data_IF_632827534317
#
_entry.id   IF_632827534317
#
_cell.length_a   1.000
_cell.length_b   1.000
_cell.length_c   1.000
_cell.angle_alpha   90.00
_cell.angle_beta   90.00
_cell.angle_gamma   90.00
#
_symmetry.space_group_name_H-M   'P 1'
#
loop_
_entity.id
_entity.type
_entity.pdbx_description
1 polymer ?
#
# COMPACT_ATOMS: atom_id res chain seq x y z
N UNK A 1 22.59 -60.39 -5.46
CA UNK A 1 22.08 -59.49 -6.41
C UNK A 1 20.55 -58.66 -5.91
N UNK A 2 19.39 -59.68 -4.69
CA UNK A 2 18.70 -58.79 -4.97
C UNK A 2 18.41 -58.06 -3.37
N UNK A 3 19.37 -58.45 -2.82
CA UNK A 3 19.68 -57.73 -1.19
C UNK A 3 20.06 -56.12 -1.50
N UNK A 4 21.02 -56.03 -2.97
CA UNK A 4 21.94 -54.78 -2.89
C UNK A 4 20.73 -53.90 -4.03
N UNK A 5 19.75 -54.53 -4.51
CA UNK A 5 18.68 -53.72 -5.42
C UNK A 5 17.98 -52.53 -4.12
N UNK A 6 17.82 -53.63 -3.18
CA UNK A 6 16.51 -53.30 -2.35
C UNK A 6 17.25 -52.15 -1.11
N UNK A 7 18.33 -52.21 -1.12
CA UNK A 7 18.94 -51.25 0.02
C UNK A 7 19.66 -50.29 -1.56
N UNK A 8 19.71 -50.19 -2.07
CA UNK A 8 19.83 -49.16 -3.17
C UNK A 8 18.64 -48.16 -3.48
N UNK A 9 17.07 -48.51 -3.65
CA UNK A 9 16.18 -47.81 -3.57
C UNK A 9 15.69 -47.35 -2.33
N UNK A 10 16.27 -48.13 -0.83
CA UNK A 10 15.84 -47.94 0.40
C UNK A 10 16.62 -46.11 0.51
N UNK A 11 18.03 -46.49 -0.09
CA UNK A 11 18.86 -45.20 0.39
C UNK A 11 18.25 -44.15 -0.93
N UNK A 12 17.84 -44.92 -2.38
CA UNK A 12 17.17 -43.34 -2.97
C UNK A 12 15.67 -43.04 -2.98
N UNK A 13 15.08 -43.66 -1.56
CA UNK A 13 14.13 -43.33 -1.24
C UNK A 13 13.82 -42.50 0.08
N UNK A 14 15.00 -42.66 0.75
CA UNK A 14 15.50 -41.82 1.48
C UNK A 14 15.75 -40.53 1.50
N UNK A 15 16.71 -40.21 0.05
CA UNK A 15 17.63 -39.08 -0.51
C UNK A 15 15.89 -38.56 -0.91
N UNK A 16 14.98 -38.90 -1.13
CA UNK A 16 14.25 -38.35 -1.79
C UNK A 16 13.14 -37.78 -0.64
N UNK A 17 12.82 -38.63 0.34
CA UNK A 17 12.12 -37.77 1.37
C UNK A 17 12.81 -36.48 2.26
N UNK A 18 14.50 -36.47 1.98
CA UNK A 18 15.30 -35.31 2.51
C UNK A 18 15.47 -34.37 1.32
N UNK A 19 14.66 -34.47 0.62
CA UNK A 19 15.04 -33.27 -0.55
C UNK A 19 13.44 -32.56 -0.35
N UNK A 20 12.64 -32.56 -0.07
CA UNK A 20 11.18 -32.49 0.78
C UNK A 20 12.02 -31.08 1.24
N UNK A 21 11.27 -30.37 0.30
CA UNK A 21 11.01 -28.67 0.92
C UNK A 21 10.09 -28.37 2.62
N UNK A 22 10.44 -28.05 3.49
CA UNK A 22 10.23 -28.13 4.44
C UNK A 22 8.90 -27.34 4.80
N UNK A 23 7.59 -27.33 5.04
CA UNK A 23 6.37 -26.45 4.97
C UNK A 23 6.16 -26.15 6.46
N UNK A 24 6.34 -25.08 6.80
CA UNK A 24 5.82 -24.14 8.65
C UNK A 24 4.77 -23.37 8.13
N UNK A 25 3.31 -23.58 7.74
CA UNK A 25 2.33 -22.26 7.99
C UNK A 25 1.32 -23.00 9.52
N UNK A 26 1.31 -22.18 10.22
CA UNK A 26 0.22 -21.89 11.16
C UNK A 26 -0.88 -22.00 11.13
N UNK A 27 -1.61 -23.18 11.75
CA UNK A 27 -3.32 -23.58 11.68
C UNK A 27 -3.87 -22.35 12.55
N UNK A 28 -3.88 -21.18 11.91
CA UNK A 28 -4.07 -19.62 12.58
C UNK A 28 -5.39 -19.63 11.86
N UNK A 29 -6.58 -19.37 11.79
CA UNK A 29 -7.87 -18.40 11.12
C UNK A 29 -7.16 -17.59 10.47
N UNK A 30 -6.43 -16.74 10.66
CA UNK A 30 -5.58 -15.23 10.04
C UNK A 30 -4.54 -16.19 8.89
N UNK A 31 -4.28 -16.80 9.34
CA UNK A 31 -2.91 -17.54 8.13
C UNK A 31 -3.53 -18.39 7.67
N UNK A 32 -4.20 -19.34 7.60
CA UNK A 32 -5.53 -19.98 6.77
C UNK A 32 -6.04 -19.35 5.49
N UNK A 33 -7.11 -18.16 6.02
CA UNK A 33 -7.37 -17.06 5.02
C UNK A 33 -6.44 -16.15 3.87
N UNK A 34 -5.28 -15.72 5.10
CA UNK A 34 -4.08 -15.19 4.16
C UNK A 34 -3.65 -16.41 2.95
N UNK A 35 -3.59 -17.79 3.03
CA UNK A 35 -2.88 -18.71 2.25
C UNK A 35 -3.82 -19.30 1.63
N UNK A 36 -5.07 -19.26 1.92
CA UNK A 36 -6.26 -19.61 0.39
C UNK A 36 -6.22 -18.05 0.12
N UNK A 37 -6.42 -16.93 0.17
CA UNK A 37 -6.48 -15.78 -0.99
C UNK A 37 -5.14 -15.69 -1.52
N UNK A 38 -3.88 -16.44 -1.45
CA UNK A 38 -2.64 -16.18 -2.07
C UNK A 38 -2.33 -16.32 -3.37
N UNK A 39 -2.89 -17.37 -3.70
CA UNK A 39 -3.23 -17.95 -4.98
C UNK A 39 -3.52 -16.17 -6.13
N UNK A 40 -4.79 -16.17 -5.72
CA UNK A 40 -5.36 -14.79 -6.39
C UNK A 40 -4.48 -13.83 -6.47
N UNK A 41 -4.28 -13.60 -4.68
CA UNK A 41 -2.80 -12.35 -4.99
C UNK A 41 -1.19 -12.29 -5.59
N UNK A 42 -1.06 -13.71 -5.81
CA UNK A 42 0.15 -13.99 -6.67
C UNK A 42 0.00 -13.36 -8.33
N UNK A 43 -1.50 -13.97 -8.89
CA UNK A 43 -1.68 -13.97 -9.91
C UNK A 43 -1.64 -12.11 -10.70
N UNK A 44 -2.51 -11.32 -9.42
CA UNK A 44 -2.85 -9.86 -9.51
C UNK A 44 -1.64 -9.13 -9.68
N UNK A 45 -0.46 -9.38 -8.65
CA UNK A 45 0.92 -9.17 -8.84
C UNK A 45 2.25 -9.56 -9.52
N UNK A 46 1.39 -10.27 -10.31
CA UNK A 46 2.39 -11.70 -11.56
C UNK A 46 3.47 -12.04 -10.32
N UNK A 47 3.24 -12.40 -8.92
CA UNK A 47 4.57 -12.98 -8.35
C UNK A 47 4.19 -14.72 -8.14
N UNK A 48 5.56 -15.33 -8.28
CA UNK A 48 6.12 -16.41 -8.58
C UNK A 48 5.83 -16.84 -7.25
N UNK A 49 4.87 -18.19 -6.94
CA UNK A 49 5.12 -18.79 -5.36
C UNK A 49 6.15 -19.50 -5.08
N UNK A 50 6.49 -18.48 -4.06
CA UNK A 50 7.54 -18.63 -2.82
C UNK A 50 7.82 -19.94 -2.70
N UNK A 51 6.51 -21.01 -1.92
CA UNK A 51 6.87 -22.35 -1.79
C UNK A 51 7.51 -23.60 -2.60
N UNK A 52 7.19 -22.88 -4.09
CA UNK A 52 8.10 -23.59 -5.14
C UNK A 52 9.20 -23.46 -5.75
N UNK A 53 10.08 -21.93 -4.70
CA UNK A 53 11.07 -21.82 -4.55
C UNK A 53 12.06 -22.32 -4.43
N UNK A 54 13.59 -22.67 -5.17
CA UNK A 54 14.64 -23.19 -5.15
C UNK A 54 16.01 -22.43 -4.70
N UNK A 55 14.98 -21.12 -4.57
CA UNK A 55 16.31 -19.97 -4.36
C UNK A 55 16.82 -20.05 -3.26
N UNK A 56 18.39 -19.45 -2.50
CA UNK A 56 18.93 -19.23 -1.64
C UNK A 56 18.17 -18.44 -0.57
N UNK A 57 17.44 -17.70 -0.29
CA UNK A 57 16.23 -16.78 0.17
C UNK A 57 15.43 -15.84 -0.30
N UNK A 58 14.47 -16.00 -0.54
CA UNK A 58 13.04 -15.24 -0.56
C UNK A 58 12.66 -14.74 0.83
N UNK A 59 11.90 -13.24 0.70
CA UNK A 59 11.11 -12.76 1.36
C UNK A 59 10.24 -12.11 1.19
N UNK A 60 8.91 -12.33 1.26
CA UNK A 60 7.88 -11.06 0.79
C UNK A 60 6.90 -10.77 2.12
N UNK A 61 6.76 -9.66 2.21
CA UNK A 61 6.00 -8.89 3.38
C UNK A 61 4.75 -7.72 3.13
N UNK A 62 3.52 -8.71 3.52
CA UNK A 62 2.43 -8.24 2.89
C UNK A 62 1.57 -7.36 3.77
N UNK A 63 1.08 -6.53 3.84
CA UNK A 63 0.60 -5.27 4.26
C UNK A 63 -0.69 -4.83 3.91
N UNK A 64 -1.65 -4.25 4.01
CA UNK A 64 -2.85 -3.89 3.61
C UNK A 64 -2.55 -3.15 2.71
N UNK A 65 -1.30 -1.86 2.36
CA UNK A 65 -1.54 -1.15 1.41
C UNK A 65 -0.05 -1.46 0.98
N UNK A 66 0.59 -1.87 0.80
CA UNK A 66 2.21 -2.11 0.38
C UNK A 66 2.62 -3.94 0.72
N UNK A 67 3.69 -4.02 -0.22
CA UNK A 67 4.12 -5.60 -0.61
C UNK A 67 5.38 -5.25 -0.90
N UNK A 68 6.59 -5.66 -0.07
CA UNK A 68 8.04 -5.89 -0.12
C UNK A 68 7.97 -7.02 -0.33
N UNK A 69 9.21 -7.32 -1.53
CA UNK A 69 9.54 -8.45 -1.70
C UNK A 69 11.05 -8.37 -1.89
N UNK A 70 12.07 -9.48 -1.64
CA UNK A 70 12.93 -9.53 -1.21
C UNK A 70 13.74 -10.80 -1.77
N UNK A 71 14.54 -10.75 -2.99
CA UNK A 71 14.97 -12.21 -3.39
C UNK A 71 16.59 -11.98 -3.17
N UNK A 72 17.13 -13.39 -2.93
CA UNK A 72 18.85 -13.73 -2.97
C UNK A 72 18.79 -14.74 -3.62
N UNK A 73 19.47 -14.71 -4.60
CA UNK A 73 19.64 -16.23 -5.14
C UNK A 73 21.53 -15.24 -5.49
N UNK A 74 21.36 -15.66 -6.97
CA UNK A 74 22.73 -15.72 -7.54
C UNK A 74 23.17 -13.97 -8.00
N UNK A 75 21.97 -13.02 -7.92
CA UNK A 75 21.70 -11.70 -7.66
C UNK A 75 20.78 -11.61 -6.71
N UNK A 76 20.92 -10.09 -6.25
CA UNK A 76 20.17 -9.57 -4.67
C UNK A 76 19.23 -8.79 -5.48
N UNK A 77 17.64 -8.89 -5.59
CA UNK A 77 17.14 -7.72 -5.93
C UNK A 77 15.60 -7.73 -5.13
N UNK A 78 15.28 -6.26 -4.83
CA UNK A 78 14.26 -6.01 -3.74
C UNK A 78 12.86 -5.07 -4.58
N UNK A 79 11.52 -5.21 -4.33
CA UNK A 79 10.78 -4.60 -4.99
C UNK A 79 9.93 -4.50 -4.13
N UNK A 80 9.08 -3.01 -4.38
CA UNK A 80 8.58 -2.66 -3.41
C UNK A 80 7.16 -1.78 -4.14
N UNK A 81 6.04 -2.48 -3.66
CA UNK A 81 4.14 -2.14 -4.03
C UNK A 81 3.86 -1.70 -3.32
N UNK A 82 3.05 -0.53 -3.69
CA UNK A 82 2.02 0.43 -3.09
C UNK A 82 0.59 0.38 -3.95
N UNK A 83 -0.02 0.27 -2.75
CA UNK A 83 -1.39 -0.19 -3.39
C UNK A 83 -2.56 0.61 -2.37
N UNK A 84 -3.70 1.24 -3.29
CA UNK A 84 -4.65 1.42 -2.88
C UNK A 84 -5.68 0.46 -2.63
N UNK A 85 -7.09 0.40 -1.66
CA UNK A 85 -7.98 -0.48 -1.13
C UNK A 85 -9.09 0.19 -2.23
N UNK A 86 -10.49 -0.85 -1.77
CA UNK A 86 -11.37 -0.56 -2.75
C UNK A 86 -11.75 -1.28 -3.96
N UNK A 87 -12.90 -0.81 -4.78
CA UNK A 87 -13.17 -0.73 -6.02
C UNK A 87 -11.95 -0.48 -6.85
N UNK A 88 -11.55 0.96 -7.00
CA UNK A 88 -11.08 1.88 -7.78
C UNK A 88 -8.98 1.24 -6.90
N UNK A 89 -8.77 -0.08 -7.61
CA UNK A 89 -7.94 -0.59 -7.03
C UNK A 89 -6.43 -0.22 -8.32
N UNK A 90 -5.31 0.74 -7.42
CA UNK A 90 -4.25 1.24 -8.25
C UNK A 90 -2.61 0.57 -7.22
N UNK A 91 -2.36 0.09 -8.18
CA UNK A 91 -1.01 0.04 -7.67
C UNK A 91 -0.02 0.16 -8.71
N UNK A 92 1.26 1.10 -7.98
CA UNK A 92 2.77 1.16 -8.51
C UNK A 92 3.89 0.02 -7.76
N UNK A 93 5.17 0.24 -8.66
CA UNK A 93 5.69 -1.22 -8.06
C UNK A 93 6.95 -0.54 -8.45
N UNK A 94 8.36 -0.09 -7.44
CA UNK A 94 9.49 0.35 -7.15
C UNK A 94 10.15 -1.26 -7.51
N UNK A 95 11.03 -1.09 -8.31
CA UNK A 95 12.43 -2.06 -8.05
C UNK A 95 13.53 -1.60 -7.39
N UNK A 96 14.44 -1.86 -6.94
CA UNK A 96 15.89 -1.51 -5.95
C UNK A 96 17.20 -2.34 -6.49
N UNK A 97 18.43 -1.92 -7.02
CA UNK A 97 19.22 -1.88 -7.31
C UNK A 97 19.91 -3.06 -5.93
N UNK A 98 20.82 -3.81 -6.09
CA UNK A 98 21.56 -4.91 -5.17
C UNK A 98 21.96 -4.56 -4.18
N UNK A 99 22.72 -3.36 -4.10
CA UNK A 99 23.20 -2.91 -2.98
C UNK A 99 21.97 -2.29 -1.38
N UNK A 100 20.88 -1.66 -1.94
CA UNK A 100 20.05 -1.52 -1.56
C UNK A 100 19.20 -3.50 -0.77
N UNK A 101 19.14 -3.92 -1.41
CA UNK A 101 18.93 -5.48 -1.45
C UNK A 101 20.13 -6.26 -0.25
N UNK A 102 20.92 -5.33 -0.34
CA UNK A 102 22.20 -6.15 0.45
C UNK A 102 22.11 -6.10 1.74
N UNK A 103 21.91 -4.44 1.67
CA UNK A 103 21.48 -3.47 3.12
C UNK A 103 20.65 -4.29 3.77
N UNK A 104 19.10 -4.28 3.17
CA UNK A 104 18.05 -5.03 3.88
C UNK A 104 18.50 -6.79 4.01
N UNK A 105 19.17 -7.51 3.04
CA UNK A 105 19.64 -8.89 3.81
C UNK A 105 20.50 -8.45 5.07
N UNK A 106 21.17 -7.58 5.22
CA UNK A 106 22.17 -7.80 6.45
C UNK A 106 21.05 -7.06 7.85
N UNK A 107 19.81 -6.19 7.71
CA UNK A 107 19.58 -5.97 8.55
C UNK A 107 18.67 -7.21 8.85
N UNK A 108 18.00 -7.82 7.92
CA UNK A 108 17.12 -9.09 8.07
C UNK A 108 18.03 -9.99 8.97
N UNK A 109 18.79 -10.57 8.54
CA UNK A 109 19.67 -11.51 9.79
C UNK A 109 20.23 -10.60 11.20
N UNK A 110 20.95 -9.55 11.04
CA UNK A 110 20.70 -9.03 12.13
C UNK A 110 19.64 -8.99 13.15
N UNK A 111 18.39 -8.81 12.69
CA UNK A 111 16.82 -8.43 13.45
C UNK A 111 16.22 -10.10 13.53
N UNK A 112 17.43 -11.12 13.29
CA UNK A 112 17.09 -12.64 13.48
C UNK A 112 15.51 -12.88 12.70
N UNK A 113 15.15 -12.28 11.74
CA UNK A 113 14.07 -12.84 10.96
C UNK A 113 13.66 -13.99 10.69
N UNK A 114 14.32 -15.04 10.44
CA UNK A 114 14.36 -16.36 10.20
C UNK A 114 13.37 -17.13 11.50
N UNK A 115 13.77 -16.35 13.10
CA UNK A 115 13.66 -17.37 14.01
C UNK A 115 12.31 -16.41 14.62
N UNK A 116 11.13 -15.61 13.88
CA UNK A 116 9.89 -15.32 13.76
C UNK A 116 9.60 -16.24 14.33
N UNK A 117 7.80 -16.18 15.53
CA UNK A 117 7.32 -17.57 15.61
C UNK A 117 5.93 -16.94 15.42
N UNK A 118 5.10 -17.52 15.01
CA UNK A 118 3.65 -16.40 14.82
C UNK A 118 3.15 -15.98 16.00
N UNK A 119 2.19 -14.94 15.77
CA UNK A 119 1.94 -14.07 16.89
C UNK A 119 0.57 -14.86 16.94
N UNK A 120 -0.14 -14.97 18.20
CA UNK A 120 -1.71 -15.24 18.22
C UNK A 120 -2.62 -13.99 18.53
N UNK A 121 -1.79 -12.71 19.17
CA UNK A 121 -2.51 -11.60 19.64
C UNK A 121 -3.40 -11.13 18.52
N UNK A 122 -4.91 -10.85 18.90
CA UNK A 122 -5.38 -10.17 18.39
C UNK A 122 -6.50 -8.86 18.68
N UNK A 123 -6.29 -7.67 18.21
CA UNK A 123 -6.81 -6.44 18.86
C UNK A 123 -8.13 -6.13 17.63
N UNK A 124 -8.68 -5.07 18.64
CA UNK A 124 -9.88 -4.52 17.55
C UNK A 124 -9.59 -3.49 16.39
N UNK A 125 -8.74 -2.64 16.49
CA UNK A 125 -8.24 -1.45 15.71
C UNK A 125 -6.68 -2.40 15.33
N UNK A 126 -6.89 -2.42 14.33
CA UNK A 126 -5.66 -3.04 13.53
C UNK A 126 -5.35 -3.50 12.31
N UNK A 127 -4.21 -4.07 11.90
CA UNK A 127 -4.41 -4.72 10.01
C UNK A 127 -3.37 -6.27 10.60
N UNK A 128 -3.66 -7.07 9.85
CA UNK A 128 -2.20 -8.35 9.97
C UNK A 128 -0.83 -7.83 9.03
N UNK A 129 0.22 -8.08 9.13
CA UNK A 129 1.44 -8.22 8.64
C UNK A 129 1.90 -9.44 8.10
N UNK A 130 1.73 -10.27 7.50
CA UNK A 130 1.63 -11.49 6.67
C UNK A 130 3.45 -11.35 6.29
N UNK A 131 4.45 -12.70 6.53
CA UNK A 131 5.36 -12.23 5.87
C UNK A 131 5.88 -14.07 5.67
N UNK A 132 6.23 -14.01 4.29
CA UNK A 132 6.39 -15.90 3.80
C UNK A 132 8.13 -15.44 3.75
N UNK A 133 8.48 -16.42 4.13
CA UNK A 133 9.94 -16.74 4.32
C UNK A 133 10.21 -17.98 3.37
N UNK A 134 11.43 -17.93 2.25
CA UNK A 134 11.54 -19.61 2.03
C UNK A 134 12.51 -19.34 1.51
N UNK A 135 13.69 -20.71 1.90
CA UNK A 135 14.91 -20.60 1.18
C UNK A 135 14.75 -22.08 0.57
N UNK A 136 15.76 -22.71 0.01
CA UNK A 136 15.84 -23.93 -0.70
C UNK A 136 15.12 -25.06 0.02
N UNK A 137 15.44 -25.37 1.30
CA UNK A 137 14.36 -26.24 2.20
C UNK A 137 13.52 -25.95 2.93
N UNK A 138 12.89 -24.83 3.09
CA UNK A 138 11.91 -24.63 3.99
C UNK A 138 11.19 -23.02 3.38
N UNK A 139 9.70 -23.35 3.79
CA UNK A 139 8.93 -22.29 3.48
C UNK A 139 7.97 -22.23 4.92
N UNK A 140 7.89 -20.63 5.13
CA UNK A 140 7.15 -20.07 6.22
C UNK A 140 6.39 -19.23 6.01
N UNK A 141 5.51 -19.33 6.50
CA UNK A 141 4.22 -18.20 6.84
C UNK A 141 4.01 -17.80 8.59
N UNK A 142 4.40 -16.52 8.66
CA UNK A 142 3.99 -15.61 9.73
C UNK A 142 3.04 -14.49 9.70
N UNK A 143 2.48 -14.49 11.11
CA UNK A 143 1.27 -13.19 10.92
C UNK A 143 1.72 -12.70 12.12
N UNK A 144 0.80 -11.05 12.65
CA UNK A 144 1.37 -10.38 13.47
C UNK A 144 0.29 -9.37 13.32
N UNK A 145 -0.84 -9.47 14.07
CA UNK A 145 -1.67 -8.48 14.33
C UNK A 145 -0.89 -7.00 14.59
N UNK A 146 -0.81 -5.51 14.17
CA UNK A 146 -0.72 -4.38 14.58
C UNK A 146 0.83 -4.45 15.56
N UNK A 147 1.89 -5.19 15.65
CA UNK A 147 3.40 -5.45 16.35
C UNK A 147 3.35 -4.25 16.81
N UNK A 148 3.45 -4.30 18.56
CA UNK A 148 4.19 -3.41 19.27
C UNK A 148 5.38 -4.15 19.66
N UNK A 149 6.36 -3.31 20.04
CA UNK A 149 7.60 -3.28 20.83
C UNK A 149 7.92 -4.21 21.73
N UNK A 150 6.31 -3.34 22.45
CA UNK A 150 6.77 -4.32 24.28
C UNK A 150 5.95 -5.55 24.06
N UNK A 151 4.92 -5.89 23.39
CA UNK A 151 4.37 -7.25 23.06
C UNK A 151 5.72 -8.09 23.02
N UNK A 152 6.87 -8.26 22.40
CA UNK A 152 7.58 -9.43 22.45
C UNK A 152 9.19 -9.45 21.94
N UNK A 153 10.02 -9.95 21.48
CA UNK A 153 10.89 -9.30 21.22
C UNK A 153 11.22 -9.81 19.25
N UNK A 154 10.42 -10.63 19.11
CA UNK A 154 9.65 -11.10 17.95
C UNK A 154 9.19 -9.56 17.30
N UNK A 155 8.50 -8.96 17.99
CA UNK A 155 7.24 -7.82 17.37
C UNK A 155 8.53 -6.84 17.02
N UNK A 156 9.49 -7.05 18.45
CA UNK A 156 10.41 -5.49 18.08
C UNK A 156 11.28 -5.70 17.31
N UNK A 157 11.87 -7.05 16.69
CA UNK A 157 12.76 -7.49 15.85
C UNK A 157 12.02 -7.00 14.98
N UNK A 158 10.71 -7.23 13.94
CA UNK A 158 9.62 -7.54 13.17
C UNK A 158 9.99 -5.60 12.43
N UNK A 159 9.55 -4.95 14.09
CA UNK A 159 9.26 -3.18 13.70
C UNK A 159 10.54 -2.56 13.09
N UNK A 160 11.76 -2.76 13.64
CA UNK A 160 12.93 -2.95 13.17
C UNK A 160 13.37 -2.69 12.16
N UNK A 161 13.29 -4.34 11.88
CA UNK A 161 13.88 -4.42 10.51
C UNK A 161 12.27 -3.61 9.42
N UNK A 162 11.23 -3.61 9.80
CA UNK A 162 10.30 -2.79 9.19
C UNK A 162 11.00 -1.23 8.69
N UNK A 163 11.20 -0.86 10.07
CA UNK A 163 11.62 0.79 10.14
C UNK A 163 13.15 0.74 9.23
N UNK A 164 13.69 -0.19 9.20
CA UNK A 164 15.17 -0.13 8.33
C UNK A 164 14.86 -0.50 6.65
N UNK A 165 13.75 -1.18 6.52
CA UNK A 165 13.10 -1.14 5.33
C UNK A 165 12.49 -0.13 4.64
N UNK A 166 11.91 0.97 5.57
CA UNK A 166 11.37 1.77 4.77
C UNK A 166 11.98 3.11 4.88
N UNK A 167 13.04 3.40 5.94
CA UNK A 167 14.55 4.15 6.01
C UNK A 167 15.05 3.95 3.83
N UNK A 168 15.42 2.55 3.95
CA UNK A 168 16.26 2.02 2.85
C UNK A 168 15.62 2.79 1.42
N UNK A 169 14.33 2.57 1.43
CA UNK A 169 13.64 2.42 -0.07
C UNK A 169 13.13 4.04 -0.10
N UNK A 170 13.13 4.55 1.05
CA UNK A 170 12.32 6.19 1.63
C UNK A 170 11.29 6.00 1.11
N UNK A 171 10.27 4.71 1.35
CA UNK A 171 8.43 4.79 1.42
C UNK A 171 7.80 5.93 2.03
N UNK A 172 8.38 7.32 2.67
CA UNK A 172 7.65 8.33 2.73
C UNK A 172 7.49 9.20 1.34
N UNK A 173 8.78 9.20 0.57
CA UNK A 173 8.78 9.65 -0.81
C UNK A 173 7.59 9.12 -1.81
N UNK A 174 7.99 8.12 -1.89
CA UNK A 174 7.26 7.09 -2.59
C UNK A 174 6.02 7.11 -2.59
N UNK A 175 5.22 6.58 -1.30
CA UNK A 175 4.04 7.23 -0.92
C UNK A 175 3.64 8.45 -1.50
N UNK A 176 4.00 9.65 -1.03
CA UNK A 176 3.63 10.72 -1.07
C UNK A 176 3.43 10.93 -2.72
N UNK A 177 4.39 9.99 -3.52
CA UNK A 177 4.43 10.65 -5.04
C UNK A 177 3.19 9.48 -5.30
N UNK A 178 3.04 8.51 -5.59
CA UNK A 178 1.80 7.47 -5.49
C UNK A 178 0.72 7.82 -5.55
N UNK A 179 0.68 8.78 -3.86
CA UNK A 179 -0.73 9.20 -3.74
C UNK A 179 -1.12 10.68 -4.30
N UNK A 180 0.05 11.39 -4.71
CA UNK A 180 -0.18 12.19 -5.26
C UNK A 180 -0.51 11.76 -7.48
N UNK A 181 -0.08 11.03 -7.86
CA UNK A 181 -0.43 10.36 -9.07
C UNK A 181 -1.53 9.99 -9.23
N UNK A 182 -2.43 9.56 -8.43
CA UNK A 182 -3.46 8.80 -8.48
C UNK A 182 -4.39 9.82 -9.03
N UNK A 183 -5.40 8.87 -9.89
CA UNK A 183 -6.45 9.68 -10.87
C UNK A 183 -7.04 10.37 -9.73
N UNK A 184 -8.41 11.37 -10.01
CA UNK A 184 -9.35 11.90 -9.78
C UNK A 184 -10.74 10.44 -8.88
N UNK A 185 -10.59 10.06 -7.60
CA UNK A 185 -11.27 8.95 -7.45
C UNK A 185 -11.80 9.18 -5.84
N UNK A 186 -12.54 7.99 -5.84
CA UNK A 186 -12.21 7.47 -3.86
C UNK A 186 -11.60 6.36 -3.94
N UNK A 187 -10.66 6.12 -2.93
CA UNK A 187 -10.02 4.88 -2.75
C UNK A 187 -10.32 4.31 -1.11
N UNK A 188 -9.55 3.25 -0.50
CA UNK A 188 -9.79 3.49 0.33
C UNK A 188 -8.17 2.98 1.04
N UNK A 189 -7.77 3.73 2.38
CA UNK A 189 -6.67 3.74 2.97
C UNK A 189 -6.59 3.76 4.27
N UNK A 190 -6.43 2.80 4.96
CA UNK A 190 -6.28 2.09 6.32
C UNK A 190 -8.06 2.25 6.42
N UNK A 191 -8.60 2.73 7.35
CA UNK A 191 -9.83 2.87 7.78
C UNK A 191 -10.62 3.53 7.47
N UNK A 192 -9.76 5.34 6.42
CA UNK A 192 -10.21 5.94 6.17
C UNK A 192 -10.36 5.73 4.49
N UNK A 193 -11.29 7.10 3.96
CA UNK A 193 -11.28 6.92 2.79
C UNK A 193 -10.61 7.95 2.52
N UNK A 194 -9.82 7.91 1.17
CA UNK A 194 -8.84 9.30 0.47
C UNK A 194 -9.84 9.59 -0.77
N UNK A 195 -10.23 10.73 -0.66
CA UNK A 195 -10.04 10.88 -2.01
C UNK A 195 -9.93 12.02 -2.94
N UNK A 196 -9.56 11.62 -3.41
CA UNK A 196 -8.36 12.87 -4.87
C UNK A 196 -9.03 13.44 -5.49
N UNK A 197 -8.87 14.63 -5.71
CA UNK A 197 -9.84 15.63 -6.24
C UNK A 197 -8.46 17.02 -7.18
N UNK A 198 -9.03 16.97 -8.23
CA UNK A 198 -8.31 17.49 -9.27
C UNK A 198 -9.53 18.69 -10.04
N UNK A 199 -8.87 19.48 -10.56
CA UNK A 199 -9.96 20.15 -11.65
C UNK A 199 -9.93 19.25 -13.37
N UNK A 200 -10.78 19.28 -14.07
CA UNK A 200 -10.99 19.14 -15.25
C UNK A 200 -9.92 19.03 -16.10
N UNK A 201 -9.24 18.05 -16.97
CA UNK A 201 -8.53 18.30 -17.74
C UNK A 201 -8.34 19.23 -18.80
N UNK A 202 -7.29 19.64 -19.53
CA UNK A 202 -7.17 20.34 -20.12
C UNK A 202 -7.88 20.60 -21.87
N UNK A 203 -8.05 19.45 -21.81
CA UNK A 203 -9.13 18.83 -23.24
C UNK A 203 -10.36 18.36 -23.10
N UNK A 204 -11.03 18.76 -21.32
CA UNK A 204 -12.43 18.27 -21.32
C UNK A 204 -13.10 19.55 -21.98
N UNK A 205 -14.41 19.53 -22.65
CA UNK A 205 -15.31 20.59 -22.77
C UNK A 205 -15.68 21.40 -21.32
N UNK A 206 -15.49 22.61 -21.03
CA UNK A 206 -15.62 23.41 -19.95
C UNK A 206 -16.43 24.38 -19.96
N UNK A 207 -17.61 24.54 -19.17
CA UNK A 207 -18.44 25.42 -18.99
C UNK A 207 -17.67 26.97 -19.04
N UNK A 208 -18.72 28.26 -19.14
CA UNK A 208 -17.80 29.14 -18.55
C UNK A 208 -18.34 29.38 -17.73
N UNK A 209 -18.76 29.21 -16.64
CA UNK A 209 -18.81 28.96 -15.17
C UNK A 209 -17.47 28.27 -14.82
N UNK A 210 -17.05 27.00 -15.38
CA UNK A 210 -16.07 26.30 -14.88
C UNK A 210 -14.57 27.23 -15.13
N UNK A 211 -14.15 27.31 -16.48
CA UNK A 211 -13.32 28.04 -16.78
C UNK A 211 -12.90 29.55 -15.89
N UNK A 212 -14.07 30.27 -15.24
CA UNK A 212 -13.99 31.16 -14.26
C UNK A 212 -13.63 30.92 -12.94
N UNK A 213 -14.00 30.28 -12.46
CA UNK A 213 -14.12 29.12 -11.22
C UNK A 213 -12.64 28.52 -10.95
N UNK A 214 -12.34 27.76 -11.71
CA UNK A 214 -11.10 27.24 -11.95
C UNK A 214 -10.15 28.33 -11.83
N UNK A 215 -9.94 29.34 -12.57
CA UNK A 215 -8.67 30.40 -13.01
C UNK A 215 -8.87 31.48 -11.52
N UNK A 216 -10.05 31.35 -11.20
CA UNK A 216 -10.12 32.43 -9.41
C UNK A 216 -9.81 31.96 -8.47
N UNK A 217 -9.94 30.31 -8.39
CA UNK A 217 -9.80 28.93 -7.36
C UNK A 217 -7.97 29.31 -7.56
N UNK A 218 -7.16 28.84 -8.69
CA UNK A 218 -6.00 28.69 -9.13
C UNK A 218 -5.28 30.18 -8.17
N UNK A 219 -5.94 31.03 -8.82
CA UNK A 219 -5.06 32.72 -8.24
C UNK A 219 -5.14 32.89 -6.65
N UNK A 220 -6.12 32.19 -6.08
CA UNK A 220 -6.21 32.90 -4.58
C UNK A 220 -6.00 31.98 -3.73
N UNK A 221 -6.06 30.54 -4.20
CA UNK A 221 -5.48 29.83 -3.37
C UNK A 221 -4.23 28.82 -3.74
N UNK A 222 -3.21 29.11 -4.59
CA UNK A 222 -2.02 29.27 -5.31
C UNK A 222 -2.16 27.73 -5.43
N UNK A 223 -3.29 27.02 -6.04
CA UNK A 223 -3.69 25.48 -6.46
C UNK A 223 -3.02 25.41 -7.88
N UNK A 224 -3.08 24.00 -8.34
CA UNK A 224 -2.84 23.60 -9.92
C UNK A 224 -2.76 22.33 -10.10
N UNK A 225 -2.54 21.69 -11.17
CA UNK A 225 -2.25 20.56 -11.30
C UNK A 225 -0.86 19.50 -10.83
N UNK A 226 -0.10 20.63 -10.27
CA UNK A 226 1.19 19.66 -9.49
C UNK A 226 0.62 20.09 -7.97
N UNK A 227 -0.34 20.56 -7.70
CA UNK A 227 -0.49 20.65 -6.33
C UNK A 227 -1.18 19.29 -5.48
N UNK A 228 -0.13 19.01 -4.48
CA UNK A 228 -0.49 17.64 -3.77
C UNK A 228 -2.04 17.66 -3.52
N UNK A 229 -2.26 16.25 -3.40
CA UNK A 229 -3.77 16.03 -3.24
C UNK A 229 -4.30 16.36 -1.74
N UNK A 230 -3.84 16.59 -0.54
CA UNK A 230 -3.93 16.81 1.05
C UNK A 230 -4.26 18.58 0.51
N UNK A 231 -3.20 19.21 0.05
CA UNK A 231 -4.00 20.73 -0.80
C UNK A 231 -4.66 21.46 -1.32
N UNK A 232 -5.43 20.28 -1.82
CA UNK A 232 -7.10 20.86 -2.14
C UNK A 232 -8.26 21.35 -1.34
N UNK A 233 -8.40 22.31 -1.53
CA UNK A 233 -9.42 22.70 -0.34
C UNK A 233 -10.70 22.39 -0.72
N UNK A 234 -11.93 22.14 0.88
CA UNK A 234 -13.24 21.78 0.17
C UNK A 234 -13.74 22.66 -0.53
N UNK A 235 -14.90 21.72 -1.41
CA UNK A 235 -16.28 22.53 -2.57
C UNK A 235 -17.30 22.16 -1.92
N UNK A 236 -18.12 22.97 -1.45
CA UNK A 236 -19.43 23.20 -1.16
C UNK A 236 -20.27 23.15 -2.16
N UNK A 237 -21.21 22.89 -2.78
CA UNK A 237 -22.22 23.81 -3.81
C UNK A 237 -23.98 23.42 -3.05
N UNK A 238 -24.52 23.97 -2.95
CA UNK A 238 -25.92 23.84 -2.28
C UNK A 238 -25.94 23.35 -0.78
N UNK A 239 -24.94 23.78 -0.03
CA UNK A 239 -24.30 23.28 1.55
C UNK A 239 -24.14 21.75 1.36
N UNK A 240 -23.85 21.31 0.48
CA UNK A 240 -23.42 19.88 0.58
C UNK A 240 -21.94 19.30 -0.22
N UNK A 241 -21.02 19.06 0.40
CA UNK A 241 -20.06 18.73 -0.20
C UNK A 241 -20.08 18.20 -1.65
N UNK A 242 -18.93 18.61 -2.46
CA UNK A 242 -19.06 17.91 -4.18
C UNK A 242 -17.30 18.15 -4.55
N UNK A 243 -17.43 17.34 -5.65
CA UNK A 243 -16.12 17.18 -6.32
C UNK A 243 -16.27 18.41 -7.07
N UNK A 244 -14.77 18.59 -7.86
CA UNK A 244 -14.24 19.77 -8.34
C UNK A 244 -14.96 19.63 -9.69
N UNK A 245 -14.96 18.47 -10.53
CA UNK A 245 -15.70 18.16 -11.41
C UNK A 245 -17.08 18.85 -12.09
N UNK A 246 -18.17 18.53 -10.83
CA UNK A 246 -19.12 19.08 -10.81
C UNK A 246 -19.62 20.26 -11.03
N UNK A 247 -18.57 21.46 -10.70
CA UNK A 247 -18.39 23.29 -11.40
C UNK A 247 -19.02 22.81 -12.64
N UNK A 248 -18.60 22.02 -13.37
CA UNK A 248 -18.52 21.97 -15.18
C UNK A 248 -20.22 21.43 -15.50
N UNK A 249 -20.84 21.27 -14.43
CA UNK A 249 -22.74 20.95 -14.49
C UNK A 249 -23.09 22.24 -14.66
N UNK A 250 -22.64 23.52 -14.37
CA UNK A 250 -22.99 24.81 -13.96
C UNK A 250 -22.82 26.01 -15.25
N UNK A 251 -23.39 26.81 -16.29
CA UNK A 251 -23.09 28.04 -16.62
C UNK A 251 -23.10 28.78 -15.28
N UNK A 252 -22.93 30.10 -15.95
CA UNK A 252 -22.46 31.39 -15.15
C UNK A 252 -24.26 32.11 -14.53
N UNK A 253 -25.04 31.88 -15.27
CA UNK A 253 -26.21 32.50 -15.12
C UNK A 253 -27.14 31.24 -14.51
N UNK A 254 -26.87 29.74 -14.55
CA UNK A 254 -26.95 29.13 -12.86
C UNK A 254 -26.62 29.59 -11.38
N UNK A 255 -25.32 30.22 -11.32
CA UNK A 255 -24.92 30.64 -10.51
C UNK A 255 -25.06 31.47 -9.66
N UNK A 256 -25.98 31.99 -8.74
CA UNK A 256 -26.20 32.73 -7.57
C UNK A 256 -24.90 33.50 -7.04
N UNK A 257 -24.01 32.70 -6.25
CA UNK A 257 -23.42 33.02 -5.41
C UNK A 257 -21.67 32.26 -5.83
N UNK A 258 -20.59 33.14 -5.63
CA UNK A 258 -19.35 32.25 -5.63
C UNK A 258 -17.89 32.83 -5.13
N UNK A 259 -18.16 31.83 -3.88
CA UNK A 259 -17.36 32.53 -2.71
C UNK A 259 -15.85 31.19 -2.42
N UNK A 260 -14.64 32.12 -2.28
CA UNK A 260 -13.54 31.31 -1.83
C UNK A 260 -12.97 32.19 -0.40
N UNK A 261 -13.37 30.78 0.56
CA UNK A 261 -12.50 31.05 2.03
C UNK A 261 -11.08 30.73 1.65
N UNK A 262 -10.21 31.77 2.05
CA UNK A 262 -8.56 31.25 2.30
C UNK A 262 -8.48 30.33 3.38
N UNK A 263 -7.34 29.32 3.75
CA UNK A 263 -7.06 28.80 4.71
C UNK A 263 -7.32 29.62 6.09
N UNK A 264 -6.69 30.84 5.71
CA UNK A 264 -6.65 31.63 7.48
C UNK A 264 -8.51 32.28 8.08
N UNK A 265 -9.07 31.92 7.01
CA UNK A 265 -10.56 32.64 7.53
C UNK A 265 -11.25 32.23 8.31
N UNK A 266 -11.86 32.50 9.49
CA UNK A 266 -12.34 31.78 11.19
C UNK A 266 -13.43 30.76 10.18
N UNK A 267 -14.27 31.45 9.08
CA UNK A 267 -15.22 30.18 8.45
C UNK A 267 -15.18 28.95 8.56
N UNK A 268 -13.28 28.65 7.79
CA UNK A 268 -12.82 27.19 7.40
C UNK A 268 -13.15 26.23 8.00
N UNK A 269 -13.02 26.45 9.83
CA UNK A 269 -12.86 25.86 10.66
C UNK A 269 -14.63 24.80 10.76
N UNK A 270 -15.86 25.68 9.79
CA UNK A 270 -17.19 24.93 10.03
C UNK A 270 -17.06 23.49 9.33
N UNK A 271 -15.71 23.45 8.22
CA UNK A 271 -15.60 22.28 7.74
C UNK A 271 -14.40 21.55 8.06
N UNK A 272 -13.99 21.69 9.27
CA UNK A 272 -13.36 20.98 9.59
C UNK A 272 -11.56 19.93 9.20
N UNK A 273 -11.17 19.22 8.97
CA UNK A 273 -9.65 19.32 8.59
C UNK A 273 -9.64 19.94 7.01
N UNK A 274 -10.68 19.36 6.35
CA UNK A 274 -10.37 19.78 4.51
C UNK A 274 -11.08 21.73 4.15
N UNK A 275 -11.36 22.16 5.40
CA UNK A 275 -11.58 23.60 5.66
C UNK A 275 -10.21 24.11 6.01
N UNK A 276 -9.14 23.51 6.32
CA UNK A 276 -7.62 23.97 6.62
C UNK A 276 -7.07 24.43 5.30
N UNK A 277 -7.66 23.93 4.38
CA UNK A 277 -7.22 24.21 2.81
C UNK A 277 -7.69 25.13 2.23
N UNK A 278 -8.77 26.01 2.59
CA UNK A 278 -9.77 26.75 2.34
C UNK A 278 -10.87 25.98 1.90
N UNK A 279 -11.67 26.86 1.71
CA UNK A 279 -13.38 26.54 0.76
C UNK A 279 -13.88 27.43 -0.12
N UNK A 280 -14.52 26.65 -0.94
CA UNK A 280 -14.67 27.02 -2.12
C UNK A 280 -16.47 26.66 -2.32
N UNK A 281 -17.58 28.06 -2.13
CA UNK A 281 -18.79 27.61 -1.46
C UNK A 281 -19.62 28.48 -3.48
N UNK A 282 -20.29 27.33 -3.55
CA UNK A 282 -21.05 27.69 -4.65
C UNK A 282 -22.55 27.61 -4.47
N UNK A 283 -23.64 28.87 -4.25
CA UNK A 283 -25.19 28.66 -4.67
C UNK A 283 -25.58 28.86 -5.50
N UNK A 284 -26.38 27.54 -6.21
CA UNK A 284 -27.10 27.78 -7.67
C UNK A 284 -28.94 28.58 -7.41
N UNK A 285 -28.96 28.51 -8.86
CA UNK A 285 -30.44 28.67 -9.04
C UNK A 285 -31.03 27.60 -8.71
N UNK A 286 -32.62 26.84 -7.58
CA UNK A 286 -32.73 25.90 -7.61
C UNK A 286 -34.07 25.45 -8.68
#
# INVERSE_FOLDING_TARGET
>A
MKHIRLTLIILLAFNALSAQKKIEIPETSAVNWFVKRLPEQLERFHFKDLKSSKDSLNIRIWKRHEIFNLSCNNTFSSEFIIRTGGTDFVSTSHKFGEDISKALLTSFDANNMHKLKDDSFRGIDGSFIYIEIATKNKYKVVSYWSPSSDRSEDCKSLLQFLDDMHQAVNSKELYNTFLNSLPVGGYSWGMSSLRIERFLDDKAEKTDFYVMAERKIKRKLNIGKKTDHWKYPALIINHKPAKFDELNKYTKEDVVKFEILKPNNPQTSLYGTNGARGVIRVETKQ
#
